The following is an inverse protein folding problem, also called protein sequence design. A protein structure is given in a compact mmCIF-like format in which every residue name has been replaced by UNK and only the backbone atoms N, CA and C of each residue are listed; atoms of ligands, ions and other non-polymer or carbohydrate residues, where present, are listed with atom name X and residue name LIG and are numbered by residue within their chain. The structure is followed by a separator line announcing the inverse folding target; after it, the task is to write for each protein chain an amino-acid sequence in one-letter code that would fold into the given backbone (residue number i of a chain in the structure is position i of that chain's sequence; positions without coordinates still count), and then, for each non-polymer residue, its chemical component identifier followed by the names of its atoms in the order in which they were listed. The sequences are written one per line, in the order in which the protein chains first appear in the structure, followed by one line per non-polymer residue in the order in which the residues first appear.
data_IF_278451151522
#
_entry.id   IF_278451151522
#
_cell.length_a   1.000
_cell.length_b   1.000
_cell.length_c   1.000
_cell.angle_alpha   90.00
_cell.angle_beta   90.00
_cell.angle_gamma   90.00
#
_symmetry.space_group_name_H-M   'P 1'
#
loop_
_entity.id
_entity.type
_entity.pdbx_description
1 polymer ?
#
# COMPACT_ATOMS: atom_id res chain seq x y z
N UNK A 1 9.61 -5.86 1.99
CA UNK A 1 10.15 -4.78 3.07
C UNK A 1 11.21 -4.16 2.79
N UNK A 2 12.49 -5.00 2.02
CA UNK A 2 13.97 -4.50 1.78
C UNK A 2 13.58 -3.00 1.54
N UNK A 3 12.71 -2.87 -0.07
CA UNK A 3 12.74 -1.51 -0.83
C UNK A 3 12.22 -0.67 0.53
N UNK A 4 11.44 -0.76 1.64
CA UNK A 4 11.03 -0.06 2.14
C UNK A 4 12.84 0.94 3.13
N UNK A 5 13.63 -0.36 3.92
CA UNK A 5 14.28 -0.37 4.16
C UNK A 5 15.58 0.46 3.33
N UNK A 6 15.58 0.24 2.02
CA UNK A 6 16.50 0.93 1.09
C UNK A 6 15.99 2.34 1.02
N UNK A 7 14.40 2.53 0.43
CA UNK A 7 14.38 4.09 0.01
C UNK A 7 12.94 4.54 1.02
N UNK A 8 12.34 3.93 1.44
CA UNK A 8 11.32 4.28 2.93
C UNK A 8 10.32 4.65 1.77
N UNK A 9 10.15 3.48 0.98
CA UNK A 9 8.76 3.80 0.43
C UNK A 9 8.59 1.94 0.03
N UNK A 10 6.95 1.37 -0.12
CA UNK A 10 6.71 0.27 -0.91
C UNK A 10 6.49 0.34 -2.23
N UNK A 11 6.81 -0.89 -2.64
CA UNK A 11 6.65 -0.82 -4.13
C UNK A 11 5.31 -1.65 -4.56
N UNK A 12 4.57 -1.83 -3.71
CA UNK A 12 3.53 -2.97 -3.19
C UNK A 12 2.22 -1.54 -2.48
N UNK A 13 1.02 -1.32 -3.26
CA UNK A 13 -0.21 -0.78 -2.49
C UNK A 13 -0.53 -1.36 -1.21
N UNK A 14 -0.50 -2.73 -0.35
CA UNK A 14 -0.71 -3.13 0.52
C UNK A 14 -0.43 -2.47 1.70
N UNK A 15 1.06 -2.17 1.62
CA UNK A 15 1.61 -1.52 2.89
C UNK A 15 2.36 -0.26 2.78
N UNK A 16 1.65 0.64 1.84
CA UNK A 16 1.51 2.11 1.51
C UNK A 16 0.37 3.17 2.66
N UNK A 17 1.18 4.02 2.66
CA UNK A 17 0.10 5.17 3.69
C UNK A 17 -1.44 5.40 2.83
N UNK A 18 -1.45 5.09 1.75
CA UNK A 18 -2.83 5.49 0.70
C UNK A 18 -3.06 4.58 0.12
N UNK A 19 -4.49 4.26 -0.53
CA UNK A 19 -4.96 3.55 -1.92
C UNK A 19 -4.85 4.34 -3.19
N UNK A 20 -3.73 4.96 -3.54
CA UNK A 20 -3.48 6.16 -4.20
C UNK A 20 -2.87 5.38 -5.83
N UNK A 21 -2.47 4.15 -5.60
CA UNK A 21 -1.37 3.97 -6.67
C UNK A 21 -1.83 3.72 -8.20
N UNK A 22 -3.20 2.59 -8.29
CA UNK A 22 -3.67 2.85 -9.25
C UNK A 22 -4.99 3.05 -9.56
N UNK A 23 -6.06 2.98 -10.82
CA UNK A 23 -7.72 2.75 -10.66
C UNK A 23 -7.46 1.52 -11.30
N UNK A 24 -8.50 0.77 -11.26
CA UNK A 24 -9.05 -0.25 -12.78
C UNK A 24 -10.29 0.30 -13.20
N UNK A 25 -9.63 -0.60 -14.89
CA UNK A 25 -10.83 0.06 -15.29
C UNK A 25 -11.33 -1.53 -15.75
N UNK A 26 -12.40 -1.53 -15.92
CA UNK A 26 -13.10 -3.04 -16.54
C UNK A 26 -13.56 -3.28 -17.84
N UNK A 27 -13.99 -3.83 -18.40
CA UNK A 27 -14.19 -4.08 -19.98
C UNK A 27 -15.14 -3.06 -20.86
N UNK A 28 -16.41 -2.55 -19.61
CA UNK A 28 -17.24 -1.56 -20.49
C UNK A 28 -16.23 -0.04 -20.60
N UNK A 29 -15.65 0.03 -20.03
CA UNK A 29 -14.96 1.34 -19.74
C UNK A 29 -14.81 1.96 -18.66
N UNK A 30 -15.84 1.11 -17.51
CA UNK A 30 -15.85 2.08 -16.32
C UNK A 30 -14.74 2.12 -15.58
N UNK A 31 -14.10 2.80 -14.78
CA UNK A 31 -13.08 3.47 -13.80
C UNK A 31 -13.36 2.71 -12.54
N UNK A 32 -12.75 2.47 -11.49
CA UNK A 32 -12.75 1.68 -10.01
C UNK A 32 -11.94 2.47 -9.45
N UNK A 33 -11.74 2.89 -8.41
CA UNK A 33 -10.51 3.04 -7.05
C UNK A 33 -9.80 1.81 -7.10
N UNK A 34 -10.01 0.60 -7.38
CA UNK A 34 -8.85 -0.73 -6.41
C UNK A 34 -10.34 -2.11 -7.30
N UNK A 35 -9.16 -2.90 -7.28
CA UNK A 35 -9.60 -4.51 -8.48
C UNK A 35 -10.91 -4.80 -6.78
N UNK A 36 -10.19 -4.72 -5.42
CA UNK A 36 -11.26 -5.13 -4.38
C UNK A 36 -12.42 -4.37 -4.15
N UNK A 37 -12.35 -2.94 -5.08
CA UNK A 37 -13.57 -2.71 -4.65
C UNK A 37 -14.05 -1.65 -5.87
N UNK A 38 -14.59 -2.56 -6.82
CA UNK A 38 -15.67 -2.36 -7.88
C UNK A 38 -16.95 -2.78 -7.28
N UNK A 39 -17.55 -1.46 -6.53
CA UNK A 39 -18.87 -1.31 -6.49
C UNK A 39 -19.02 0.10 -6.67
N UNK A 40 -20.48 0.49 -6.85
CA UNK A 40 -21.30 2.15 -6.81
C UNK A 40 -20.48 3.12 -6.29
N UNK A 41 -20.14 2.95 -5.09
CA UNK A 41 -19.10 3.47 -4.20
C UNK A 41 -18.11 4.21 -4.32
N UNK A 42 -17.22 3.34 -5.23
CA UNK A 42 -16.08 3.82 -5.78
C UNK A 42 -15.91 3.69 -6.94
N UNK A 43 -17.06 3.73 -7.88
CA UNK A 43 -16.77 3.97 -9.37
C UNK A 43 -16.34 5.60 -9.65
N UNK A 44 -15.42 5.86 -10.56
CA UNK A 44 -15.06 6.72 -10.63
C UNK A 44 -15.74 7.63 -12.20
N UNK A 45 -16.16 6.83 -13.21
CA UNK A 45 -16.32 7.29 -14.26
C UNK A 45 -15.91 6.15 -14.91
N UNK A 46 -16.37 6.81 -16.67
CA UNK A 46 -15.91 6.04 -17.62
C UNK A 46 -14.99 6.36 -18.42
N UNK A 47 -13.48 6.04 -18.60
CA UNK A 47 -12.50 6.52 -19.46
C UNK A 47 -12.90 6.44 -21.12
N UNK A 48 -13.81 6.36 -21.77
CA UNK A 48 -14.30 6.92 -23.00
C UNK A 48 -14.73 8.22 -23.16
N UNK A 49 -15.51 8.72 -22.10
CA UNK A 49 -16.25 9.75 -21.94
C UNK A 49 -15.14 10.79 -20.55
N UNK A 50 -14.28 10.62 -19.70
CA UNK A 50 -13.80 11.09 -19.22
C UNK A 50 -11.98 10.71 -18.89
N UNK A 51 -10.98 12.16 -18.95
CA UNK A 51 -9.56 11.38 -19.37
C UNK A 51 -9.13 10.93 -17.95
N UNK A 52 -8.54 10.20 -17.97
CA UNK A 52 -7.64 9.08 -17.37
C UNK A 52 -6.78 10.06 -15.61
N UNK A 53 -6.35 10.67 -16.23
CA UNK A 53 -5.70 12.13 -15.48
C UNK A 53 -6.81 12.42 -14.47
N UNK A 54 -8.53 13.00 -15.05
CA UNK A 54 -9.06 13.31 -14.19
C UNK A 54 -9.98 12.40 -13.32
N UNK A 55 -9.86 11.24 -13.75
CA UNK A 55 -10.36 9.95 -13.05
C UNK A 55 -9.52 10.08 -11.68
N UNK A 56 -8.10 9.71 -12.09
CA UNK A 56 -6.97 9.33 -11.56
C UNK A 56 -7.03 10.43 -10.06
N UNK A 57 -7.05 11.53 -10.28
CA UNK A 57 -7.13 12.79 -9.46
C UNK A 57 -8.47 12.94 -9.11
N UNK A 58 -9.57 12.42 -9.03
CA UNK A 58 -10.85 12.83 -8.83
C UNK A 58 -11.12 12.97 -7.11
N UNK A 59 -11.88 13.82 -6.84
CA UNK A 59 -12.15 13.63 -5.35
C UNK A 59 -12.40 12.71 -4.80
N UNK A 60 -13.35 11.48 -5.21
CA UNK A 60 -13.53 10.46 -4.83
C UNK A 60 -12.59 9.13 -4.84
N UNK A 61 -11.40 9.73 -5.66
CA UNK A 61 -10.19 8.61 -5.43
C UNK A 61 -9.14 9.40 -4.89
N UNK A 62 -9.18 10.53 -4.54
CA UNK A 62 -8.66 11.08 -3.22
C UNK A 62 -9.34 10.76 -1.84
N UNK A 63 -11.09 10.39 -1.52
CA UNK A 63 -11.59 9.99 -0.48
C UNK A 63 -11.30 8.83 -0.22
N UNK A 64 -11.25 7.70 -1.24
CA UNK A 64 -10.50 6.51 -1.28
C UNK A 64 -9.48 6.20 -0.61
N UNK A 65 -8.55 6.59 -0.71
CA UNK A 65 -7.28 6.69 -0.66
C UNK A 65 -7.05 7.27 0.85
N UNK A 66 -7.50 7.96 1.04
CA UNK A 66 -7.33 8.93 2.59
C UNK A 66 -8.20 7.84 3.64
N UNK A 67 -9.59 6.82 3.28
CA UNK A 67 -10.17 5.93 3.84
C UNK A 67 -8.87 4.97 4.86
N UNK A 68 -7.65 4.49 3.62
CA UNK A 68 -6.68 3.53 4.34
C UNK A 68 -6.01 4.29 5.34
N UNK A 69 -6.08 5.45 5.98
CA UNK A 69 -5.20 6.05 6.88
C UNK A 69 -6.44 6.02 7.90
N UNK A 70 -7.39 5.33 8.31
CA UNK A 70 -8.43 5.19 9.39
C UNK A 70 -7.94 3.85 10.32
N UNK A 71 -7.09 4.22 11.37
CA UNK A 71 -6.82 3.24 11.76
C UNK A 71 -7.27 2.73 13.09
N UNK A 72 -7.59 1.51 13.98
CA UNK A 72 -7.58 1.69 15.33
C UNK A 72 -6.09 1.72 16.13
N UNK A 73 -6.60 2.10 17.48
CA UNK A 73 -5.44 2.54 18.33
C UNK A 73 -4.85 1.68 18.20
N UNK A 74 -4.36 0.33 18.13
CA UNK A 74 -3.93 -0.89 18.31
C UNK A 74 -2.70 -0.52 17.17
N UNK A 75 -3.05 -0.51 15.84
CA UNK A 75 -2.19 -0.20 14.76
C UNK A 75 -1.51 0.99 15.09
N UNK A 76 -2.16 2.26 15.58
CA UNK A 76 -1.57 3.66 16.09
C UNK A 76 -0.92 3.56 17.08
N UNK A 77 -0.10 2.32 17.91
CA UNK A 77 0.97 2.28 19.03
C UNK A 77 1.57 0.97 18.39
N UNK A 78 1.53 0.31 16.99
CA UNK A 78 2.28 -0.62 16.66
C UNK A 78 3.47 -0.22 16.48
N UNK A 79 4.98 -1.10 17.14
CA UNK A 79 5.85 -0.78 16.31
C UNK A 79 6.25 -0.81 15.34
N UNK A 80 5.26 -1.66 14.49
CA UNK A 80 5.39 -2.08 12.49
C UNK A 80 4.60 -1.28 12.17
N UNK A 81 3.91 -0.01 12.52
CA UNK A 81 3.09 0.62 11.69
C UNK A 81 3.64 1.31 10.75
N UNK A 82 5.17 1.57 10.66
CA UNK A 82 5.62 1.99 9.78
C UNK A 82 5.68 1.38 8.87
N UNK A 83 6.25 0.07 8.76
CA UNK A 83 6.13 -0.86 7.71
C UNK A 83 5.12 -1.69 6.74
N UNK A 84 3.85 -1.60 7.84
CA UNK A 84 2.80 -2.41 7.66
C UNK A 84 1.78 -1.25 7.12
N UNK A 85 1.32 -0.36 7.55
CA UNK A 85 0.50 0.90 7.93
C UNK A 85 -1.14 0.10 7.82
N UNK A 86 -1.32 -0.50 8.75
CA UNK A 86 -2.57 -1.83 8.57
C UNK A 86 -2.83 -2.33 7.55
N UNK A 87 -1.80 -3.10 6.90
CA UNK A 87 -2.40 -3.85 5.58
C UNK A 87 -3.37 -3.00 4.46
N UNK A 88 -4.03 -4.20 3.66
CA UNK A 88 -4.91 -3.78 2.66
C UNK A 88 -6.30 -3.63 3.51
N UNK A 89 -6.75 -2.44 3.20
CA UNK A 89 -8.32 -2.25 3.49
C UNK A 89 -9.25 -3.48 3.21
N UNK A 90 -9.04 -4.23 2.26
CA UNK A 90 -9.78 -5.71 1.89
C UNK A 90 -9.65 -6.82 2.82
N UNK A 91 -9.08 -6.35 3.80
CA UNK A 91 -8.39 -7.72 4.87
C UNK A 91 -8.99 -6.81 5.77
N UNK A 92 -9.26 -5.75 5.82
CA UNK A 92 -10.25 -5.46 7.59
C UNK A 92 -11.61 -5.08 7.25
N UNK A 93 -11.95 -5.02 5.90
CA UNK A 93 -13.31 -4.94 5.64
C UNK A 93 -14.18 -5.95 6.34
N UNK A 94 -13.54 -7.79 6.24
CA UNK A 94 -14.87 -8.37 7.01
C UNK A 94 -15.11 -7.91 8.70
N UNK A 95 -14.59 -7.31 8.64
CA UNK A 95 -14.83 -6.80 10.73
C UNK A 95 -15.21 -5.29 10.77
N UNK A 96 -15.11 -4.65 9.50
CA UNK A 96 -15.73 -3.39 9.14
C UNK A 96 -15.71 -3.07 7.90
N UNK A 97 -16.97 -3.38 7.41
CA UNK A 97 -17.53 -2.84 6.20
C UNK A 97 -17.39 -1.28 5.71
N UNK A 98 -17.47 -0.46 6.66
CA UNK A 98 -17.95 0.56 6.44
C UNK A 98 -16.82 1.58 6.62
N UNK A 99 -16.14 1.63 8.15
CA UNK A 99 -14.78 2.38 8.11
C UNK A 99 -13.34 1.79 8.01
N UNK A 100 -13.44 0.30 7.70
CA UNK A 100 -12.41 -0.72 7.46
C UNK A 100 -11.36 -0.26 8.69
N UNK A 101 -11.80 0.28 10.02
CA UNK A 101 -11.04 0.76 10.65
C UNK A 101 -10.48 -0.23 11.46
N UNK A 102 -11.20 -1.53 11.89
CA UNK A 102 -10.48 -3.02 12.21
C UNK A 102 -8.75 -3.29 12.21
N UNK A 103 -8.31 -3.65 12.47
CA UNK A 103 -6.83 -4.54 12.20
C UNK A 103 -7.43 -5.20 11.01
N UNK A 104 -6.26 -5.70 10.13
CA UNK A 104 -6.23 -6.61 9.11
C UNK A 104 -6.10 -7.79 9.91
N UNK A 105 -7.09 -8.75 8.83
CA UNK A 105 -7.01 -10.24 8.84
C UNK A 105 -5.41 -10.96 9.50
N UNK A 106 -4.56 -10.37 8.72
CA UNK A 106 -3.49 -11.03 8.55
C UNK A 106 -2.48 -10.60 9.32
N UNK A 107 -3.18 -9.36 10.95
CA UNK A 107 -2.24 -8.46 11.51
C UNK A 107 -0.78 -9.33 12.13
N UNK A 108 -1.91 -10.62 12.96
CA UNK A 108 -0.48 -11.21 13.63
C UNK A 108 0.47 -12.37 12.66
N UNK A 109 -0.27 -12.39 11.71
CA UNK A 109 1.30 -13.10 10.64
C UNK A 109 2.14 -12.23 10.22
N UNK A 110 1.81 -11.03 10.10
CA UNK A 110 2.21 -9.65 10.09
C UNK A 110 3.35 -9.00 10.97
N UNK A 111 3.04 -9.04 12.30
CA UNK A 111 3.79 -8.93 13.33
C UNK A 111 5.15 -10.15 13.63
N UNK A 112 4.37 -11.23 13.16
CA UNK A 112 5.31 -12.77 13.50
C UNK A 112 6.96 -12.35 12.14
N UNK A 113 6.01 -12.18 11.05
CA UNK A 113 6.94 -12.19 10.18
C UNK A 113 7.83 -10.90 9.85
N UNK A 114 7.72 -10.08 10.59
CA UNK A 114 8.33 -8.69 10.80
C UNK A 114 9.13 -8.56 11.82
N UNK A 115 8.77 -9.42 13.27
CA UNK A 115 9.79 -9.36 14.09
C UNK A 115 10.89 -10.59 13.92
N UNK A 116 10.71 -11.63 12.72
CA UNK A 116 11.66 -12.71 12.28
C UNK A 116 12.64 -11.76 11.51
N UNK A 117 11.75 -11.12 10.47
CA UNK A 117 13.14 -11.00 9.29
C UNK A 117 13.20 -9.59 9.33
N UNK A 118 12.67 -8.16 10.12
CA UNK A 118 13.46 -7.46 9.75
C UNK A 118 14.69 -6.64 10.25
N UNK A 119 15.13 -7.23 11.20
CA UNK A 119 17.00 -7.13 11.29
C UNK A 119 17.21 -7.91 10.11
N UNK A 120 17.02 -8.91 9.69
CA UNK A 120 17.65 -9.54 8.42
C UNK A 120 17.80 -8.86 7.52
N UNK A 121 16.80 -7.85 7.24
CA UNK A 121 16.25 -6.97 6.09
C UNK A 121 17.04 -5.49 5.81
N UNK A 122 17.07 -5.39 7.39
CA UNK A 122 17.96 -3.91 7.92
C UNK A 122 19.18 -4.28 7.43
N UNK A 123 19.66 -5.10 7.37
CA UNK A 123 21.35 -5.62 7.83
C UNK A 123 21.64 -5.70 6.18
N UNK A 124 20.78 -6.44 5.19
CA UNK A 124 21.11 -6.54 4.27
C UNK A 124 20.92 -5.07 3.11
N UNK A 125 20.08 -3.95 3.80
CA UNK A 125 19.65 -2.93 3.02
C UNK A 125 21.03 -1.87 3.88
N UNK A 126 21.43 -1.99 4.87
CA UNK A 126 22.67 -1.22 4.95
C UNK A 126 23.93 -1.59 4.04
N UNK A 127 24.25 -3.01 3.83
CA UNK A 127 25.09 -3.53 2.59
C UNK A 127 24.61 -3.05 1.34
N UNK A 128 23.85 -3.35 0.77
CA UNK A 128 23.56 -2.41 -0.24
C UNK A 128 23.96 -1.08 -0.28
N UNK A 129 23.66 -0.63 0.57
CA UNK A 129 23.89 0.95 0.65
C UNK A 129 25.65 1.44 0.38
N UNK A 130 26.06 0.29 1.36
CA UNK A 130 27.62 0.69 1.03
C UNK A 130 28.46 0.00 0.23
N UNK A 131 27.08 -0.69 -0.95
CA UNK A 131 27.69 -0.79 -2.32
C UNK A 131 28.25 -2.40 -2.34
N UNK A 132 27.91 -3.04 -1.39
CA UNK A 132 29.12 -4.67 -1.39
C UNK A 132 28.18 -5.18 -2.88
N UNK A 133 27.26 -5.02 -3.32
CA UNK A 133 26.29 -5.46 -4.36
C UNK A 133 26.30 -4.99 -5.45
N UNK A 134 27.76 -3.70 -5.64
CA UNK A 134 27.23 -3.30 -7.03
C UNK A 134 28.07 -3.94 -8.38
N UNK A 135 27.60 -3.82 -9.04
CA UNK A 135 28.27 -4.40 -10.06
C UNK A 135 29.48 -4.05 -10.54
N UNK A 136 30.74 -5.38 -10.97
CA UNK A 136 31.86 -5.10 -11.16
C UNK A 136 32.10 -3.52 -12.09
N UNK A 137 30.92 -3.64 -13.15
CA UNK A 137 31.39 -2.02 -13.91
C UNK A 137 30.58 -0.66 -13.72
N UNK A 138 30.36 -0.62 -12.35
CA UNK A 138 29.73 0.77 -11.56
C UNK A 138 30.73 1.00 -10.90
N UNK A 139 32.14 0.87 -10.30
CA UNK A 139 33.26 1.40 -9.54
C UNK A 139 33.73 2.61 -10.85
N UNK A 140 33.51 3.91 -10.27
CA UNK A 140 34.28 4.66 -10.67
C UNK A 140 35.83 4.63 -10.42
N UNK A 141 36.50 4.67 -11.82
CA UNK A 141 38.07 4.80 -12.01
C UNK A 141 38.48 6.03 -11.25
#
# INVERSE_FOLDING_TARGET
ILSYYLGQRHTICTFDRQCSQYIVIEHAGDAYCCDFFVESKWHLGNIFETPIDMLATSAKKRQFARVKTKLCNRCLVCRHLDICRGGCMKDRAPFDKENYGRESYFCEAYKRFFEYSAPKFMDLAGRIKMGEFNRPDENPS
#
